data_IF_566684213077
#
_entry.id   IF_566684213077
#
_cell.length_a   1.000
_cell.length_b   1.000
_cell.length_c   1.000
_cell.angle_alpha   90.00
_cell.angle_beta   90.00
_cell.angle_gamma   90.00
#
_symmetry.space_group_name_H-M   'P 1'
#
loop_
_entity.id
_entity.type
_entity.pdbx_description
1 polymer ?
#
# COMPACT_ATOMS: atom_id res chain seq x y z
N UNK A 1 -6.84 -3.76 49.59
CA UNK A 1 -7.25 -4.55 48.37
C UNK A 1 -7.07 -3.75 46.96
N UNK A 2 -7.46 -1.94 47.10
CA UNK A 2 -7.42 -1.54 46.18
C UNK A 2 -6.53 -0.80 45.30
N UNK A 3 -5.31 -1.13 46.46
CA UNK A 3 -3.79 -1.09 45.61
C UNK A 3 -3.52 -2.29 44.49
N UNK A 4 -4.06 -3.55 44.74
CA UNK A 4 -3.54 -4.80 44.79
C UNK A 4 -4.73 -4.49 43.31
N UNK A 5 -5.90 -4.58 43.06
CA UNK A 5 -6.81 -4.29 42.09
C UNK A 5 -5.92 -3.08 40.81
N UNK A 6 -5.37 -1.59 41.08
CA UNK A 6 -4.81 -1.36 40.92
C UNK A 6 -3.69 -1.81 40.28
N UNK A 7 -2.83 -2.61 40.80
CA UNK A 7 -1.60 -3.01 40.03
C UNK A 7 -1.93 -4.13 39.05
N UNK A 8 -2.91 -5.12 39.17
CA UNK A 8 -3.39 -5.63 38.35
C UNK A 8 -3.93 -5.17 37.09
N UNK A 9 -4.61 -4.46 36.90
CA UNK A 9 -5.43 -3.60 35.99
C UNK A 9 -3.95 -2.88 34.44
N UNK A 10 -2.88 -2.71 35.72
CA UNK A 10 -1.95 -1.84 35.25
C UNK A 10 -1.12 -3.15 34.02
N UNK A 11 -1.03 -4.05 34.97
CA UNK A 11 -0.30 -5.11 34.25
C UNK A 11 -1.01 -6.13 33.18
N UNK A 12 -2.49 -5.74 33.09
CA UNK A 12 -3.40 -6.39 31.69
C UNK A 12 -3.35 -5.52 30.77
N UNK A 13 -2.82 -3.97 31.02
CA UNK A 13 -2.76 -3.59 29.78
C UNK A 13 -1.43 -3.28 29.26
N UNK A 14 -0.26 -4.01 29.89
CA UNK A 14 0.99 -4.00 29.08
C UNK A 14 1.30 -5.37 28.12
N UNK A 15 0.35 -6.66 28.45
CA UNK A 15 0.05 -7.65 27.56
C UNK A 15 -0.55 -7.78 26.40
N UNK A 16 -1.49 -6.45 26.54
CA UNK A 16 -2.04 -6.26 24.86
C UNK A 16 -1.25 -5.92 23.48
N UNK A 17 0.00 -5.31 23.72
CA UNK A 17 0.61 -5.21 22.56
C UNK A 17 1.27 -6.61 21.74
N UNK A 18 0.55 -7.64 21.09
CA UNK A 18 1.27 -8.21 20.54
C UNK A 18 1.52 -7.06 19.31
N UNK A 19 3.26 -7.77 19.30
CA UNK A 19 3.89 -6.91 18.15
C UNK A 19 4.01 -8.57 16.86
N UNK A 20 3.23 -8.90 16.65
CA UNK A 20 3.12 -9.40 15.57
C UNK A 20 3.97 -9.12 13.97
N UNK A 21 4.97 -9.86 13.60
CA UNK A 21 5.74 -9.30 12.25
C UNK A 21 4.84 -10.08 11.11
N UNK A 22 3.69 -11.12 11.50
CA UNK A 22 2.81 -11.81 10.23
C UNK A 22 2.35 -10.59 9.61
N UNK A 23 1.94 -10.03 9.46
CA UNK A 23 1.64 -8.69 8.48
C UNK A 23 2.78 -8.52 7.36
N UNK A 24 4.05 -8.53 7.40
CA UNK A 24 4.89 -8.81 6.33
C UNK A 24 4.74 -9.77 6.05
N UNK A 25 4.87 -10.85 6.21
CA UNK A 25 4.40 -12.51 5.00
C UNK A 25 3.06 -12.35 4.60
N UNK A 26 2.38 -11.53 5.16
CA UNK A 26 0.99 -11.15 3.92
C UNK A 26 1.74 -10.18 3.09
N UNK A 27 2.04 -8.82 3.43
CA UNK A 27 2.40 -7.83 2.43
C UNK A 27 3.31 -7.85 1.62
N UNK A 28 4.24 -8.94 2.01
CA UNK A 28 5.54 -9.07 1.31
C UNK A 28 5.17 -10.10 0.06
N UNK A 29 3.93 -10.47 0.15
CA UNK A 29 3.49 -11.58 -0.41
C UNK A 29 3.21 -11.40 -1.90
N UNK A 30 4.12 -11.83 -2.79
CA UNK A 30 4.09 -11.10 -4.49
C UNK A 30 2.79 -11.09 -4.94
N UNK A 31 1.49 -12.87 -4.44
CA UNK A 31 0.18 -12.63 -5.22
C UNK A 31 -0.38 -11.76 -4.65
N UNK A 32 -0.41 -11.00 -3.39
CA UNK A 32 -1.40 -9.90 -3.11
C UNK A 32 -1.26 -8.71 -4.37
N UNK A 33 0.12 -8.58 -4.86
CA UNK A 33 -0.20 -7.72 -5.69
C UNK A 33 -0.71 -8.25 -7.10
N UNK A 34 -0.55 -9.13 -7.18
CA UNK A 34 -1.10 -9.73 -8.65
C UNK A 34 -2.43 -9.85 -8.28
N UNK A 35 -3.37 -10.02 -6.86
CA UNK A 35 -4.82 -10.23 -6.67
C UNK A 35 -5.21 -8.39 -6.51
N UNK A 36 -4.26 -7.29 -6.54
CA UNK A 36 -4.79 -6.06 -6.37
C UNK A 36 -4.77 -6.04 -7.85
N UNK A 37 -4.07 -5.72 -8.94
CA UNK A 37 -3.95 -5.87 -10.14
C UNK A 37 -5.44 -6.31 -10.75
N UNK A 38 -5.76 -7.91 -10.48
CA UNK A 38 -7.14 -8.67 -10.59
C UNK A 38 -7.86 -7.37 -10.37
N UNK A 39 -7.98 -7.27 -9.37
CA UNK A 39 -9.00 -6.15 -8.41
C UNK A 39 -9.25 -4.99 -10.05
N UNK A 40 -7.94 -4.36 -9.80
CA UNK A 40 -8.08 -3.31 -10.52
C UNK A 40 -9.09 -3.78 -12.12
N UNK A 41 -8.50 -4.88 -12.91
CA UNK A 41 -8.91 -5.66 -13.88
C UNK A 41 -10.54 -5.71 -13.72
N UNK A 42 -10.95 -6.12 -12.71
CA UNK A 42 -12.61 -6.23 -12.32
C UNK A 42 -13.32 -4.92 -12.34
N UNK A 43 -12.57 -4.01 -11.86
CA UNK A 43 -13.03 -2.37 -12.02
C UNK A 43 -13.03 -2.03 -13.35
N UNK A 44 -12.04 -2.52 -13.89
CA UNK A 44 -12.15 -2.09 -15.58
C UNK A 44 -12.98 -2.74 -16.79
N UNK A 45 -13.20 -3.95 -15.96
CA UNK A 45 -14.29 -4.53 -16.95
C UNK A 45 -15.77 -4.27 -16.40
N UNK A 46 -15.97 -4.21 -14.89
CA UNK A 46 -17.12 -3.57 -14.55
C UNK A 46 -17.70 -2.53 -15.56
N UNK A 47 -16.85 -1.41 -15.47
CA UNK A 47 -16.99 -0.47 -16.93
C UNK A 47 -16.91 -0.16 -17.70
N UNK A 48 -17.12 -1.22 -18.45
CA UNK A 48 -16.82 -1.83 -19.79
C UNK A 48 -15.68 -0.88 -20.55
N UNK A 49 -14.79 -0.34 -20.40
CA UNK A 49 -13.76 0.13 -20.82
C UNK A 49 -13.13 -0.55 -22.41
N UNK A 50 -12.73 0.15 -22.98
CA UNK A 50 -12.10 -0.18 -24.50
C UNK A 50 -10.72 -0.99 -23.86
N UNK A 51 -10.48 -1.50 -24.71
CA UNK A 51 -8.65 -2.07 -24.59
C UNK A 51 -7.72 -0.71 -24.10
N UNK A 52 -7.81 -0.20 -25.36
CA UNK A 52 -6.86 1.23 -25.39
C UNK A 52 -7.32 1.23 -24.16
N UNK A 53 -8.41 2.06 -23.58
CA UNK A 53 -8.63 2.75 -22.02
C UNK A 53 -8.02 1.99 -21.03
N UNK A 54 -7.83 0.72 -20.71
CA UNK A 54 -7.78 -0.63 -20.16
C UNK A 54 -6.15 -0.31 -19.81
N UNK A 55 -5.88 -0.33 -21.23
CA UNK A 55 -4.46 -0.50 -21.14
C UNK A 55 -3.48 1.09 -20.76
N UNK A 56 -4.15 1.98 -20.72
CA UNK A 56 -3.77 3.28 -20.15
C UNK A 56 -3.94 3.16 -18.61
N UNK A 57 -5.08 2.98 -18.19
CA UNK A 57 -5.62 2.80 -16.54
C UNK A 57 -4.49 1.42 -16.24
N UNK A 58 -3.63 0.43 -16.49
CA UNK A 58 -3.27 -0.82 -16.19
C UNK A 58 -1.40 -0.16 -15.83
N UNK A 59 -1.36 0.53 -17.09
CA UNK A 59 0.09 1.44 -17.23
C UNK A 59 0.50 2.04 -16.39
N UNK A 60 -0.65 3.46 -15.76
CA UNK A 60 -1.03 4.55 -14.90
C UNK A 60 -0.31 3.77 -13.70
N UNK A 61 -1.02 3.00 -13.04
CA UNK A 61 -1.02 2.25 -11.76
C UNK A 61 -0.08 1.93 -11.46
N UNK A 62 0.76 1.06 -12.47
CA UNK A 62 2.15 0.21 -12.74
C UNK A 62 3.26 0.81 -12.51
N UNK A 63 3.21 1.86 -13.01
CA UNK A 63 4.45 3.17 -13.31
C UNK A 63 4.27 3.48 -11.39
N UNK A 64 3.43 4.43 -11.03
CA UNK A 64 2.91 4.23 -9.88
C UNK A 64 3.90 3.42 -8.55
N UNK A 65 3.11 2.14 -8.78
CA UNK A 65 4.09 0.86 -7.84
C UNK A 65 5.53 0.80 -8.24
N UNK A 66 5.90 1.00 -9.39
CA UNK A 66 7.15 0.55 -9.99
C UNK A 66 7.96 2.14 -9.23
N UNK A 67 7.99 3.37 -8.88
CA UNK A 67 8.54 4.40 -8.27
C UNK A 67 8.67 4.31 -7.39
N UNK A 68 7.38 3.90 -6.56
CA UNK A 68 7.67 3.25 -4.95
C UNK A 68 9.18 2.49 -4.89
N UNK A 69 8.84 1.19 -5.51
CA UNK A 69 10.02 0.56 -5.62
C UNK A 69 10.79 0.90 -6.02
N UNK A 70 11.30 1.20 -6.90
CA UNK A 70 12.60 1.84 -7.80
C UNK A 70 13.35 3.13 -6.27
N UNK A 71 12.76 3.86 -5.58
CA UNK A 71 12.93 4.73 -4.28
C UNK A 71 13.26 4.04 -3.01
N UNK A 72 12.34 2.75 -3.00
CA UNK A 72 13.29 1.58 -1.81
C UNK A 72 14.18 0.98 -2.48
N UNK A 73 14.41 0.56 -3.18
CA UNK A 73 15.34 -0.07 -3.66
C UNK A 73 16.60 0.56 -4.92
N UNK A 74 16.83 1.55 -4.61
CA UNK A 74 18.06 2.01 -6.07
C UNK A 74 18.80 1.25 -6.76
N UNK A 75 19.19 0.59 -5.51
CA UNK A 75 20.69 -0.44 -6.07
C UNK A 75 20.14 -1.43 -7.46
N UNK A 76 18.75 -1.79 -6.94
CA UNK A 76 17.84 -2.86 -7.67
C UNK A 76 17.64 -2.26 -8.94
N UNK A 77 16.42 -1.31 -8.50
CA UNK A 77 15.47 -0.73 -10.02
C UNK A 77 15.91 0.95 -10.15
N UNK A 78 15.91 1.27 -11.46
CA UNK A 78 16.46 2.38 -11.91
C UNK A 78 15.35 2.65 -11.92
N UNK A 79 14.66 4.68 -11.10
CA UNK A 79 13.85 4.92 -11.66
C UNK A 79 13.04 5.28 -13.27
N UNK A 80 12.06 5.48 -13.54
CA UNK A 80 11.57 5.72 -15.06
C UNK A 80 11.36 6.85 -15.53
N UNK A 81 11.90 7.80 -14.20
CA UNK A 81 11.67 9.44 -14.54
C UNK A 81 13.08 9.15 -15.70
N UNK A 82 12.57 10.61 -16.60
CA UNK A 82 13.53 10.93 -17.73
C UNK A 82 13.34 9.62 -18.89
N UNK A 83 13.13 8.66 -18.28
CA UNK A 83 12.55 7.62 -19.51
C UNK A 83 11.56 7.46 -20.17
N UNK A 84 10.14 7.68 -19.35
CA UNK A 84 9.06 7.63 -20.19
C UNK A 84 8.89 8.87 -20.59
N UNK A 85 8.08 9.72 -21.85
CA UNK A 85 8.26 10.82 -22.12
C UNK A 85 7.13 11.51 -20.82
N UNK A 86 6.79 12.00 -20.72
CA UNK A 86 6.83 13.17 -20.16
C UNK A 86 6.60 13.06 -18.30
N UNK A 87 6.98 11.85 -18.26
CA UNK A 87 7.56 11.43 -16.78
C UNK A 87 9.58 12.27 -16.34
N UNK A 88 8.52 13.53 -15.67
CA UNK A 88 10.09 13.87 -14.68
C UNK A 88 10.09 13.37 -13.75
N UNK A 89 11.22 14.26 -12.69
CA UNK A 89 11.49 13.51 -11.50
C UNK A 89 10.40 14.03 -10.59
N UNK A 90 10.13 13.01 -10.07
CA UNK A 90 8.63 12.70 -8.55
C UNK A 90 9.39 12.97 -7.74
N UNK A 91 8.74 14.29 -7.08
CA UNK A 91 8.89 14.95 -5.58
C UNK A 91 8.55 14.19 -4.74
N UNK A 92 9.65 13.31 -4.61
CA UNK A 92 9.04 12.06 -3.64
C UNK A 92 9.20 12.91 -1.87
N UNK A 93 8.71 12.31 -0.66
CA UNK A 93 8.49 12.94 0.55
C UNK A 93 9.93 12.41 1.19
N UNK A 94 10.19 12.44 1.82
CA UNK A 94 11.70 11.77 2.68
C UNK A 94 11.36 10.53 2.94
N UNK A 95 12.16 9.62 2.26
CA UNK A 95 12.14 8.44 3.10
C UNK A 95 12.04 7.97 4.75
N UNK A 96 11.14 7.92 5.79
CA UNK A 96 11.26 7.45 6.22
C UNK A 96 11.45 6.37 6.78
N UNK A 97 12.61 5.65 7.63
CA UNK A 97 12.87 4.25 8.26
C UNK A 97 12.03 2.91 8.42
N UNK A 98 10.99 3.87 8.79
CA UNK A 98 9.89 2.70 9.09
C UNK A 98 8.83 2.65 7.86
N UNK A 99 9.04 3.04 6.67
CA UNK A 99 8.34 2.64 5.35
C UNK A 99 8.46 1.40 5.16
N UNK A 100 7.54 0.44 4.80
CA UNK A 100 7.23 -0.61 4.04
C UNK A 100 7.08 -0.23 2.84
N UNK A 101 7.91 -0.83 1.95
CA UNK A 101 8.04 -0.38 0.54
C UNK A 101 6.97 -0.81 -0.19
N UNK A 102 6.82 -2.87 0.37
CA UNK A 102 5.73 -3.37 -0.64
C UNK A 102 4.01 -2.76 -0.66
N UNK A 103 4.10 -2.20 0.70
CA UNK A 103 2.67 -1.60 1.06
C UNK A 103 2.90 -0.36 0.16
N UNK A 104 3.69 0.36 0.37
CA UNK A 104 3.71 1.94 -0.14
C UNK A 104 3.10 1.29 -1.46
N UNK A 105 4.11 0.73 -1.87
CA UNK A 105 4.13 -0.10 -4.13
C UNK A 105 2.47 -0.18 -3.65
N UNK A 106 2.03 -0.93 -2.97
CA UNK A 106 0.58 -1.36 -3.22
C UNK A 106 0.07 -0.39 -3.29
N UNK A 107 -0.09 0.18 -2.31
CA UNK A 107 -1.12 1.60 -2.14
C UNK A 107 -0.96 2.61 -3.35
N UNK A 108 0.16 2.79 -3.80
CA UNK A 108 0.36 3.60 -4.76
C UNK A 108 -0.66 2.96 -5.95
N UNK A 109 -0.09 1.82 -6.49
CA UNK A 109 -0.97 1.31 -7.45
C UNK A 109 -2.49 1.58 -7.24
N UNK A 110 -3.39 1.40 -6.22
CA UNK A 110 -4.34 1.37 -5.81
C UNK A 110 -5.19 2.99 -5.84
N UNK A 111 -4.30 3.86 -5.56
CA UNK A 111 -4.36 5.14 -5.57
C UNK A 111 -4.11 5.61 -7.01
N UNK A 112 -3.23 5.73 -8.07
CA UNK A 112 -3.48 5.55 -9.14
C UNK A 112 -4.44 5.04 -10.02
N UNK A 113 -5.07 3.34 -9.89
CA UNK A 113 -5.88 2.80 -10.29
C UNK A 113 -7.35 3.21 -9.92
N UNK A 114 -7.45 4.13 -8.74
CA UNK A 114 -8.54 4.42 -8.38
C UNK A 114 -8.76 5.69 -9.35
N UNK A 115 -7.79 6.85 -9.14
CA UNK A 115 -7.58 7.81 -10.31
C UNK A 115 -8.24 7.87 -11.18
N UNK A 116 -7.49 6.58 -12.48
CA UNK A 116 -7.93 6.70 -13.90
C UNK A 116 -9.05 5.76 -13.60
N UNK A 117 -10.07 5.58 -12.83
CA UNK A 117 -11.11 4.00 -13.35
C UNK A 117 -12.50 5.23 -12.56
N UNK A 118 -13.51 4.84 -13.25
CA UNK A 118 -14.97 5.32 -11.65
C UNK A 118 -15.62 3.99 -12.00
N UNK A 119 -16.49 4.04 -10.69
CA UNK A 119 -17.26 5.09 -9.92
C UNK A 119 -15.98 5.14 -8.41
N UNK A 120 -15.56 6.28 -8.35
CA UNK A 120 -14.98 7.14 -7.28
C UNK A 120 -15.55 5.80 -6.03
N UNK A 121 -13.99 4.98 -5.43
CA UNK A 121 -14.57 4.52 -4.14
C UNK A 121 -14.58 3.11 -4.65
N UNK A 122 -14.05 2.67 -5.76
CA UNK A 122 -14.26 1.07 -6.51
C UNK A 122 -12.81 0.15 -5.39
N UNK A 123 -11.62 1.08 -5.49
CA UNK A 123 -10.69 -0.02 -4.92
C UNK A 123 -10.34 1.14 -3.40
N UNK A 124 -11.23 1.82 -3.45
CA UNK A 124 -10.84 2.41 -1.64
C UNK A 124 -11.71 1.19 -0.83
N UNK A 125 -12.34 0.33 -1.16
CA UNK A 125 -13.13 -0.92 -0.34
C UNK A 125 -12.20 -1.74 -0.28
N UNK A 126 -11.46 -2.13 -1.35
CA UNK A 126 -10.24 -3.21 -1.87
C UNK A 126 -8.95 -2.94 -0.70
N UNK A 127 -8.80 -1.30 -0.50
CA UNK A 127 -7.80 -1.51 0.07
C UNK A 127 -7.68 -1.24 1.39
N UNK A 128 -8.62 -1.09 1.94
CA UNK A 128 -9.44 -1.25 3.28
C UNK A 128 -9.71 -2.24 3.88
N UNK A 129 -9.74 -3.14 2.58
CA UNK A 129 -9.74 -4.88 3.37
C UNK A 129 -8.20 -5.37 3.01
N UNK A 130 -7.51 -4.93 2.71
CA UNK A 130 -6.04 -5.08 2.83
C UNK A 130 -5.48 -4.53 4.37
N UNK A 131 -5.60 -3.40 4.59
CA UNK A 131 -5.08 -2.68 5.33
C UNK A 131 -5.89 -3.29 6.69
N UNK A 132 -7.22 -3.85 6.90
CA UNK A 132 -7.75 -4.48 7.66
C UNK A 132 -7.25 -5.97 8.11
N UNK A 133 -6.81 -6.92 7.16
CA UNK A 133 -6.07 -7.68 7.19
C UNK A 133 -4.90 -7.53 7.57
N UNK A 134 -3.84 -6.77 7.47
CA UNK A 134 -2.45 -6.07 7.74
C UNK A 134 -2.24 -5.85 9.04
N UNK A 135 -3.55 -5.13 9.35
CA UNK A 135 -3.74 -4.59 11.17
C UNK A 135 -3.94 -5.89 12.11
N UNK A 136 -4.97 -6.80 11.64
CA UNK A 136 -5.23 -8.04 12.42
C UNK A 136 -3.95 -8.94 12.14
N UNK A 137 -3.32 -8.25 11.55
CA UNK A 137 -1.51 -9.53 11.27
C UNK A 137 -0.40 -8.86 12.23
N UNK A 138 -0.90 -7.65 12.75
CA UNK A 138 0.07 -6.89 13.79
C UNK A 138 0.91 -5.56 12.94
N UNK A 139 0.01 -4.99 11.49
CA UNK A 139 0.72 -3.37 11.08
C UNK A 139 1.06 -2.91 11.90
N UNK A 140 1.94 -2.06 12.52
CA UNK A 140 2.24 -0.70 13.38
C UNK A 140 1.44 0.44 12.84
N UNK A 141 0.79 0.89 13.47
CA UNK A 141 0.21 2.27 12.57
C UNK A 141 1.18 3.25 12.26
N UNK A 142 2.47 3.16 12.36
CA UNK A 142 3.58 4.39 12.31
C UNK A 142 3.74 3.86 11.29
N UNK A 143 4.32 2.69 10.91
CA UNK A 143 4.78 2.01 9.58
C UNK A 143 3.48 2.22 8.47
N UNK A 144 2.20 2.06 8.81
CA UNK A 144 1.22 2.06 7.83
C UNK A 144 1.39 3.61 7.60
N UNK A 145 1.30 4.62 8.13
CA UNK A 145 1.68 6.26 8.37
C UNK A 145 2.58 6.42 7.18
N UNK A 146 3.93 6.12 7.60
CA UNK A 146 4.86 6.05 6.95
C UNK A 146 4.55 5.67 5.02
N UNK A 147 4.12 4.47 5.55
CA UNK A 147 4.06 3.62 3.54
C UNK A 147 2.71 4.65 3.07
N UNK A 148 1.70 5.16 3.68
CA UNK A 148 0.74 5.91 2.99
C UNK A 148 1.27 6.93 2.63
N UNK A 149 2.08 7.49 3.50
CA UNK A 149 2.51 9.05 3.10
C UNK A 149 3.84 8.96 1.59
N UNK A 150 4.55 7.57 1.56
CA UNK A 150 5.11 7.51 0.29
C UNK A 150 4.85 7.10 -0.57
N UNK A 151 3.51 6.29 -0.35
CA UNK A 151 2.46 6.48 -1.61
C UNK A 151 1.45 7.66 -1.94
N UNK A 152 1.56 8.50 -1.31
CA UNK A 152 1.01 9.22 -1.89
C UNK A 152 0.91 10.46 -2.36
#
# INVERSE_FOLDING_TARGET
MKRLLLGLCVMACIAGCKHSNEYKAYLHNPELFSQTAHELNTVVMGNNFSPMVASRNYTYAAVAAYEVVAAGYPDKYRSLAGQLKGLGSVSKPAMDPKTDIELASLLAYIKVGEAVTFPEGSLQAYKDSILNVARDKGLPSDIEKASQLLAD
#
